data_IF_018735434376
#
_entry.id   IF_018735434376
#
_cell.length_a   1.000
_cell.length_b   1.000
_cell.length_c   1.000
_cell.angle_alpha   90.00
_cell.angle_beta   90.00
_cell.angle_gamma   90.00
#
_symmetry.space_group_name_H-M   'P 1'
#
loop_
_entity.id
_entity.type
_entity.pdbx_description
1 polymer ?
#
# COMPACT_ATOMS: atom_id res chain seq x y z
N UNK A 1 14.71 33.98 27.70
CA UNK A 1 14.00 34.09 26.09
C UNK A 1 15.24 33.84 24.70
N UNK A 2 15.38 32.65 24.85
CA UNK A 2 16.08 31.56 24.27
C UNK A 2 16.08 32.04 22.62
N UNK A 3 17.27 32.79 21.94
CA UNK A 3 17.17 32.94 20.49
C UNK A 3 17.59 31.83 19.69
N UNK A 4 16.54 31.78 18.96
CA UNK A 4 16.75 30.49 17.81
C UNK A 4 15.99 30.81 16.95
N UNK A 5 17.22 31.34 16.11
CA UNK A 5 17.42 31.63 14.53
C UNK A 5 17.39 30.67 13.56
N UNK A 6 16.22 30.14 13.02
CA UNK A 6 16.25 29.09 12.10
C UNK A 6 17.49 29.01 11.29
N UNK A 7 17.73 27.74 11.17
CA UNK A 7 18.73 27.02 10.17
C UNK A 7 18.71 26.46 9.20
N UNK A 8 18.61 26.68 7.67
CA UNK A 8 18.50 26.25 6.94
C UNK A 8 17.67 26.92 5.50
N UNK A 9 17.88 27.02 4.34
CA UNK A 9 17.79 27.49 3.16
C UNK A 9 16.15 28.25 3.29
N UNK A 10 15.83 28.98 4.04
CA UNK A 10 15.04 30.03 4.07
C UNK A 10 14.86 31.66 4.47
N UNK A 11 15.78 31.73 3.61
CA UNK A 11 15.88 33.26 3.28
C UNK A 11 15.83 34.06 2.36
N UNK A 12 15.13 32.90 0.90
CA UNK A 12 14.64 33.91 -0.20
C UNK A 12 13.74 34.89 -0.01
N UNK A 13 13.19 36.14 0.01
CA UNK A 13 11.77 37.10 0.73
C UNK A 13 11.28 36.30 -0.99
N UNK A 14 11.73 35.87 -1.79
CA UNK A 14 10.97 36.08 -3.09
C UNK A 14 10.25 34.57 -2.56
N UNK A 15 10.93 33.54 -2.29
CA UNK A 15 10.38 31.91 -1.77
C UNK A 15 9.56 32.35 -0.71
N UNK A 16 10.19 33.09 0.02
CA UNK A 16 8.59 33.11 1.32
C UNK A 16 7.25 33.87 0.38
N UNK A 17 7.46 34.86 -0.58
CA UNK A 17 6.48 35.16 -1.25
C UNK A 17 6.15 34.32 -1.72
N UNK A 18 6.36 33.26 -2.62
CA UNK A 18 5.58 32.82 -3.55
C UNK A 18 4.98 31.73 -2.67
N UNK A 19 5.49 31.09 -1.55
CA UNK A 19 5.20 30.29 -0.78
C UNK A 19 3.74 30.92 -0.43
N UNK A 20 3.76 31.91 0.44
CA UNK A 20 3.04 32.80 1.17
C UNK A 20 1.56 33.08 0.02
N UNK A 21 1.59 33.47 -1.31
CA UNK A 21 0.76 33.43 -2.08
C UNK A 21 0.31 32.05 -2.47
N UNK A 22 0.82 30.78 -2.33
CA UNK A 22 0.07 29.75 -2.59
C UNK A 22 -0.54 29.33 -1.65
N UNK A 23 0.17 29.54 -0.07
CA UNK A 23 -0.93 28.86 0.74
C UNK A 23 -2.61 29.93 0.99
N UNK A 24 -2.16 31.12 0.43
CA UNK A 24 -2.93 32.40 -0.09
C UNK A 24 -4.12 31.85 -1.00
N UNK A 25 -3.76 31.15 -2.16
CA UNK A 25 -4.57 30.77 -3.18
C UNK A 25 -4.99 29.31 -2.78
N UNK A 26 -5.10 28.55 -2.04
CA UNK A 26 -4.67 27.25 -1.62
C UNK A 26 -5.90 27.34 -0.58
N UNK A 27 -5.96 28.42 0.42
CA UNK A 27 -7.25 29.03 1.27
C UNK A 27 -8.99 29.73 0.60
N UNK A 28 -8.37 29.93 -0.80
CA UNK A 28 -9.59 29.98 -1.61
C UNK A 28 -10.71 29.30 -2.34
N UNK A 29 -9.55 27.99 -2.33
CA UNK A 29 -10.07 26.79 -2.92
C UNK A 29 -11.58 26.14 -1.57
N UNK A 30 -12.48 25.79 -1.87
CA UNK A 30 -13.36 25.09 -1.12
C UNK A 30 -12.72 23.93 -0.45
N UNK A 31 -12.54 23.67 0.67
CA UNK A 31 -12.19 22.76 1.54
C UNK A 31 -12.93 21.46 1.70
N UNK A 32 -12.22 20.48 0.57
CA UNK A 32 -13.37 19.26 0.28
C UNK A 32 -13.14 18.40 1.55
N UNK A 33 -14.32 18.94 2.73
CA UNK A 33 -14.84 17.99 3.90
C UNK A 33 -15.32 16.58 2.93
N UNK A 34 -14.86 15.61 2.53
CA UNK A 34 -15.21 14.30 2.26
C UNK A 34 -15.53 14.06 3.53
N UNK A 35 -16.47 13.06 3.84
CA UNK A 35 -17.17 11.95 4.89
C UNK A 35 -16.08 11.25 4.76
N UNK A 36 -15.54 10.08 5.99
CA UNK A 36 -14.67 9.10 5.92
C UNK A 36 -15.06 8.14 5.15
N UNK A 37 -16.70 7.85 4.98
CA UNK A 37 -17.14 7.06 4.05
C UNK A 37 -17.50 7.39 2.38
N UNK A 38 -17.93 8.88 2.23
CA UNK A 38 -18.15 8.99 1.42
C UNK A 38 -17.22 8.91 0.09
N UNK A 39 -16.25 9.12 0.16
CA UNK A 39 -15.10 8.89 -0.66
C UNK A 39 -15.41 7.03 -1.19
N UNK A 40 -15.81 6.21 -0.41
CA UNK A 40 -15.47 4.70 -1.02
C UNK A 40 -16.78 4.54 -1.96
N UNK A 41 -18.06 5.24 -1.88
CA UNK A 41 -18.73 5.18 -3.08
C UNK A 41 -18.69 5.33 -4.59
N UNK A 42 -17.36 6.12 -5.00
CA UNK A 42 -17.05 6.16 -6.16
C UNK A 42 -15.74 5.71 -6.85
N UNK A 43 -15.66 5.45 -8.15
CA UNK A 43 -14.53 5.07 -8.68
C UNK A 43 -13.23 4.85 -7.94
N UNK A 44 -12.32 3.94 -7.71
CA UNK A 44 -11.48 3.93 -7.04
C UNK A 44 -10.29 4.98 -7.16
N UNK A 45 -10.23 5.30 -8.36
CA UNK A 45 -8.85 6.00 -9.27
C UNK A 45 -9.46 7.45 -9.36
N UNK A 46 -10.76 7.64 -9.60
CA UNK A 46 -11.42 8.97 -9.76
C UNK A 46 -12.27 9.31 -8.18
N UNK A 47 -11.93 8.13 -7.09
CA UNK A 47 -11.91 8.91 -6.02
C UNK A 47 -11.26 9.20 -4.93
N UNK A 48 -10.29 8.79 -5.24
CA UNK A 48 -8.59 9.55 -4.78
C UNK A 48 -8.23 8.12 -3.55
N UNK A 49 -8.96 6.95 -3.42
CA UNK A 49 -8.87 5.90 -2.50
C UNK A 49 -7.45 5.61 -2.08
N UNK A 50 -7.41 5.75 -0.74
CA UNK A 50 -6.11 4.78 -0.41
C UNK A 50 -5.58 3.40 -0.76
N UNK A 51 -4.35 2.96 -1.15
CA UNK A 51 -3.92 2.00 -1.78
C UNK A 51 -4.77 0.68 -0.72
N UNK A 52 -4.73 0.62 0.46
CA UNK A 52 -5.34 -0.25 1.38
C UNK A 52 -6.63 -0.40 1.52
N UNK A 53 -7.53 0.78 1.44
CA UNK A 53 -8.87 0.80 1.21
C UNK A 53 -9.30 0.05 -0.22
N UNK A 54 -8.44 -0.19 -1.36
CA UNK A 54 -8.65 -0.53 -2.58
C UNK A 54 -8.15 -1.96 -1.86
N UNK A 55 -7.31 -2.44 -1.34
CA UNK A 55 -6.98 -3.61 -0.77
C UNK A 55 -8.08 -4.17 -0.74
N UNK A 56 -8.36 -3.72 0.44
CA UNK A 56 -9.88 -4.46 2.01
C UNK A 56 -10.97 -4.97 0.52
N UNK A 57 -11.50 -3.19 -0.44
CA UNK A 57 -12.51 -3.91 -0.65
C UNK A 57 -12.12 -4.71 -1.96
N UNK A 58 -10.93 -4.96 -2.36
CA UNK A 58 -10.55 -6.02 -3.67
C UNK A 58 -10.83 -7.89 -2.87
N UNK A 59 -10.21 -7.74 -1.85
CA UNK A 59 -9.91 -8.64 -0.75
C UNK A 59 -11.59 -9.81 -0.57
N UNK A 60 -12.49 -8.57 0.03
CA UNK A 60 -13.45 -9.16 0.09
C UNK A 60 -14.32 -9.23 -0.95
N UNK A 61 -13.79 -8.54 -2.12
CA UNK A 61 -14.68 -9.05 -3.61
C UNK A 61 -14.10 -10.58 -4.05
N UNK A 62 -13.58 -11.16 -3.53
CA UNK A 62 -12.14 -11.92 -4.35
C UNK A 62 -12.78 -13.05 -2.63
N UNK A 63 -13.59 -12.91 -2.05
CA UNK A 63 -14.12 -13.79 -0.79
C UNK A 63 -13.16 -14.12 -0.26
N UNK A 64 -12.53 -13.24 0.31
CA UNK A 64 -11.71 -12.92 1.46
C UNK A 64 -12.59 -12.76 2.60
N UNK A 65 -12.42 -13.22 3.71
CA UNK A 65 -13.16 -12.80 4.94
C UNK A 65 -12.21 -12.39 6.27
N UNK A 66 -12.36 -11.77 7.45
CA UNK A 66 -12.14 -11.60 8.34
C UNK A 66 -10.84 -9.93 7.92
N UNK A 67 -11.22 -9.58 6.67
CA UNK A 67 -10.03 -8.64 6.42
C UNK A 67 -9.78 -7.35 7.57
N UNK A 68 -8.79 -7.60 8.31
CA UNK A 68 -8.65 -6.53 9.30
C UNK A 68 -6.86 -5.82 9.38
N UNK A 69 -6.96 -4.47 9.53
CA UNK A 69 -6.17 -3.70 9.80
C UNK A 69 -5.52 -4.35 10.53
N UNK A 70 -4.10 -5.55 10.32
CA UNK A 70 -3.88 -6.32 11.78
C UNK A 70 -2.47 -5.35 12.00
N UNK A 71 -2.07 -4.81 13.05
CA UNK A 71 -1.07 -4.27 13.87
C UNK A 71 -0.56 -5.16 14.37
N UNK A 72 -0.67 -6.51 14.33
CA UNK A 72 -0.06 -7.70 15.09
C UNK A 72 1.37 -7.75 14.40
N UNK A 73 2.53 -7.12 15.39
CA UNK A 73 4.05 -7.68 14.97
C UNK A 73 4.12 -9.29 14.96
N UNK A 74 4.26 -9.73 13.83
CA UNK A 74 4.86 -11.26 13.80
C UNK A 74 6.60 -11.04 13.86
N UNK A 75 6.93 -11.44 14.93
CA UNK A 75 8.41 -11.71 15.48
C UNK A 75 9.43 -10.32 14.59
N UNK A 76 8.96 -9.10 14.98
CA UNK A 76 9.46 -8.10 14.37
C UNK A 76 8.71 -7.31 13.12
N UNK A 77 8.23 -8.30 12.30
CA UNK A 77 7.49 -7.47 11.12
C UNK A 77 5.72 -7.08 11.32
N UNK A 78 5.71 -6.11 10.44
CA UNK A 78 4.03 -5.97 10.31
C UNK A 78 3.68 -5.66 9.29
N UNK A 79 2.91 -6.88 8.46
CA UNK A 79 2.28 -6.04 7.25
C UNK A 79 0.68 -5.54 7.64
N UNK A 80 0.57 -5.48 6.08
CA UNK A 80 -0.25 -4.33 6.27
C UNK A 80 -2.29 -4.97 6.77
N UNK A 81 -2.19 -5.96 6.10
CA UNK A 81 -3.54 -6.59 6.15
C UNK A 81 -3.26 -8.12 6.87
N UNK A 82 -4.57 -8.78 7.25
CA UNK A 82 -4.51 -10.01 7.53
C UNK A 82 -6.07 -10.22 7.23
N UNK A 83 -6.50 -11.72 6.71
CA UNK A 83 -7.72 -12.16 6.20
C UNK A 83 -7.31 -13.71 5.97
N UNK A 84 -9.00 -14.18 6.43
CA UNK A 84 -9.33 -15.29 5.72
C UNK A 84 -9.31 -15.96 4.72
N UNK A 85 -8.80 -16.88 3.80
CA UNK A 85 -9.41 -17.47 2.58
C UNK A 85 -10.34 -18.32 2.54
N UNK A 86 -11.09 -18.69 1.53
CA UNK A 86 -12.43 -19.72 1.35
C UNK A 86 -12.01 -21.22 1.69
N UNK A 87 -10.67 -21.38 2.58
CA UNK A 87 -9.94 -22.46 2.95
C UNK A 87 -9.69 -22.56 3.90
N UNK A 88 -10.46 -21.34 4.60
CA UNK A 88 -9.89 -21.14 6.22
C UNK A 88 -8.59 -20.98 6.24
N UNK A 89 -7.64 -20.62 5.64
CA UNK A 89 -5.89 -20.53 5.63
C UNK A 89 -5.80 -18.87 5.96
N UNK A 90 -5.05 -18.69 6.69
CA UNK A 90 -4.65 -17.37 7.01
C UNK A 90 -4.14 -16.65 6.34
N UNK A 91 -4.01 -15.74 6.00
CA UNK A 91 -3.74 -14.64 4.78
C UNK A 91 -3.11 -13.53 5.25
N UNK A 92 -1.58 -12.95 5.15
CA UNK A 92 -0.87 -11.73 5.62
C UNK A 92 -1.02 -11.18 3.90
N UNK A 93 -0.98 -9.51 3.90
CA UNK A 93 -0.56 -8.92 2.88
C UNK A 93 0.04 -7.77 3.25
N UNK A 94 1.13 -7.42 2.33
CA UNK A 94 1.76 -5.86 2.56
C UNK A 94 1.23 -4.92 1.44
N UNK A 95 0.48 -4.16 1.48
CA UNK A 95 0.04 -3.08 0.37
C UNK A 95 1.23 -2.28 0.34
N UNK A 96 1.21 -2.23 -0.75
CA UNK A 96 3.06 -1.47 -1.17
C UNK A 96 2.36 0.05 -2.48
N UNK A 97 1.94 0.86 -1.58
CA UNK A 97 1.31 1.56 -2.35
C UNK A 97 1.16 3.21 -1.26
N UNK A 98 1.17 4.68 -1.53
CA UNK A 98 0.55 5.31 -0.64
C UNK A 98 -0.42 6.00 -0.76
N UNK A 99 -1.10 7.15 -0.26
CA UNK A 99 -2.44 7.55 -0.47
C UNK A 99 -2.12 8.92 -0.72
N UNK A 100 -1.23 8.93 -1.87
CA UNK A 100 -0.73 10.47 -3.06
C UNK A 100 -2.04 10.15 -4.32
N UNK A 101 -2.04 11.11 -5.07
CA UNK A 101 -2.29 10.70 -6.44
C UNK A 101 -1.43 9.99 -7.19
N UNK A 102 0.03 10.54 -7.21
CA UNK A 102 1.46 9.70 -7.63
C UNK A 102 1.54 8.44 -6.87
N UNK A 103 1.25 6.96 -7.49
CA UNK A 103 1.06 5.97 -6.56
C UNK A 103 1.91 4.28 -7.34
N UNK A 104 3.68 5.33 -7.41
CA UNK A 104 4.12 4.26 -7.65
C UNK A 104 4.57 2.64 -7.09
N UNK A 105 4.08 2.55 -6.10
CA UNK A 105 3.55 1.43 -5.60
C UNK A 105 5.17 0.75 -5.45
N UNK A 106 5.37 -0.43 -5.74
CA UNK A 106 6.31 -1.24 -5.94
C UNK A 106 7.59 -0.75 -6.75
N UNK A 107 6.94 0.22 -7.48
CA UNK A 107 8.07 0.53 -8.56
C UNK A 107 9.45 1.23 -7.72
N UNK A 108 8.74 1.75 -6.05
CA UNK A 108 9.57 2.23 -5.00
C UNK A 108 10.72 0.96 -4.46
N UNK A 109 11.60 0.78 -5.23
CA UNK A 109 12.60 -0.25 -5.07
C UNK A 109 12.69 -0.88 -3.17
N UNK A 110 12.68 0.21 -2.87
CA UNK A 110 12.57 -0.21 -0.94
C UNK A 110 11.49 -0.23 -0.73
N UNK A 111 10.60 -0.24 -0.94
CA UNK A 111 8.98 -0.44 -0.50
C UNK A 111 8.93 -1.94 -0.72
N UNK A 112 9.46 -2.29 -2.15
CA UNK A 112 9.32 -3.62 -2.69
C UNK A 112 10.41 -4.54 -1.41
N UNK A 113 11.71 -4.02 -1.56
CA UNK A 113 12.60 -5.38 -0.78
C UNK A 113 12.15 -5.19 0.99
N UNK A 114 11.36 -4.14 1.32
CA UNK A 114 11.11 -4.27 2.50
C UNK A 114 9.75 -5.35 2.54
N UNK A 115 8.54 -5.08 1.21
CA UNK A 115 7.73 -6.28 1.42
C UNK A 115 8.44 -7.53 1.09
N UNK A 116 9.48 -7.90 0.33
CA UNK A 116 9.40 -9.13 0.43
C UNK A 116 10.62 -10.05 1.64
N UNK A 117 10.99 -8.72 2.21
CA UNK A 117 11.52 -9.09 3.57
C UNK A 117 10.83 -9.79 4.68
N UNK A 118 9.66 -8.75 4.55
CA UNK A 118 8.44 -9.07 5.66
C UNK A 118 8.20 -10.46 5.11
N UNK A 119 7.58 -10.97 3.73
CA UNK A 119 7.16 -12.13 3.34
C UNK A 119 8.36 -13.35 4.04
N UNK A 120 9.63 -12.99 3.90
CA UNK A 120 10.55 -14.55 4.43
C UNK A 120 10.36 -14.32 5.69
N UNK A 121 10.35 -13.58 6.35
CA UNK A 121 9.76 -13.76 7.80
C UNK A 121 8.24 -14.53 8.22
N UNK A 122 7.88 -13.85 7.42
CA UNK A 122 6.23 -14.38 7.93
C UNK A 122 6.03 -16.04 7.62
N UNK A 123 6.98 -16.40 6.51
CA UNK A 123 7.12 -18.33 5.92
C UNK A 123 7.72 -18.50 7.07
N UNK A 124 8.85 -18.44 7.36
CA UNK A 124 9.18 -18.62 8.78
C UNK A 124 8.88 -18.89 10.14
N UNK A 125 7.85 -18.04 10.65
CA UNK A 125 7.56 -17.91 11.55
C UNK A 125 6.13 -18.40 11.78
N UNK A 126 5.32 -18.08 10.85
CA UNK A 126 3.87 -18.66 10.53
C UNK A 126 3.64 -19.66 9.07
N UNK A 127 4.57 -20.94 8.82
CA UNK A 127 4.60 -21.47 8.14
C UNK A 127 2.97 -22.38 7.78
N UNK A 128 2.36 -22.19 8.27
CA UNK A 128 0.98 -22.52 7.80
C UNK A 128 0.00 -21.29 7.02
N UNK A 129 0.02 -20.39 7.22
CA UNK A 129 0.48 -18.93 7.20
C UNK A 129 0.46 -18.51 5.20
N UNK A 130 -0.56 -18.03 4.43
CA UNK A 130 0.14 -17.34 3.26
C UNK A 130 0.57 -15.94 3.45
N UNK A 131 1.56 -15.12 1.88
CA UNK A 131 1.39 -13.81 2.47
C UNK A 131 1.66 -13.49 1.13
N UNK A 132 0.93 -12.36 0.59
CA UNK A 132 0.86 -11.48 -1.31
C UNK A 132 1.14 -10.18 -0.57
N UNK A 133 1.83 -9.54 -1.52
CA UNK A 133 2.10 -8.38 -1.96
C UNK A 133 0.76 -7.76 -2.89
N UNK A 134 0.26 -6.85 -2.38
CA UNK A 134 -0.76 -6.06 -3.35
C UNK A 134 -0.35 -4.46 -3.57
N UNK A 135 -0.38 -4.18 -4.65
CA UNK A 135 1.08 -3.08 -5.46
C UNK A 135 0.06 -2.13 -6.00
N UNK A 136 0.00 -0.74 -6.42
CA UNK A 136 -0.39 -0.13 -7.59
C UNK A 136 0.02 0.46 -8.59
N UNK A 137 1.14 -0.37 -8.44
CA UNK A 137 1.98 -0.73 -9.52
C UNK A 137 3.03 -1.57 -9.73
N UNK A 138 3.28 -2.38 -10.45
CA UNK A 138 4.24 -3.22 -10.18
C UNK A 138 6.35 -3.12 -11.06
N UNK A 139 6.70 -3.11 -10.31
CA UNK A 139 8.70 -2.95 -10.60
C UNK A 139 8.74 -3.50 -11.92
N UNK A 140 9.33 -3.02 -12.56
CA UNK A 140 9.93 -3.11 -14.46
C UNK A 140 10.76 -4.41 -13.91
N UNK A 141 11.51 -5.30 -14.55
CA UNK A 141 11.94 -6.67 -14.45
C UNK A 141 13.53 -6.29 -13.96
N UNK A 142 13.61 -4.88 -14.58
CA UNK A 142 15.60 -4.49 -14.32
C UNK A 142 15.90 -3.83 -13.03
N UNK A 143 14.45 -3.54 -12.18
CA UNK A 143 13.99 -2.71 -11.21
C UNK A 143 13.76 -3.90 -9.72
N UNK A 144 13.92 -4.56 -9.87
CA UNK A 144 13.32 -5.43 -8.54
C UNK A 144 12.40 -6.52 -8.92
N UNK A 145 11.53 -6.70 -10.47
CA UNK A 145 10.65 -7.58 -10.84
C UNK A 145 11.21 -8.78 -11.00
N UNK A 146 12.56 -9.20 -11.46
CA UNK A 146 13.31 -9.91 -11.79
C UNK A 146 13.42 -11.08 -10.25
N UNK A 147 13.87 -10.45 -9.06
CA UNK A 147 13.72 -10.91 -7.56
C UNK A 147 12.83 -11.15 -7.25
N UNK A 148 11.12 -9.88 -7.54
CA UNK A 148 9.99 -10.40 -6.82
C UNK A 148 9.64 -12.14 -7.56
N UNK A 149 9.88 -11.74 -8.64
CA UNK A 149 9.56 -13.17 -9.63
C UNK A 149 10.34 -14.51 -8.96
N UNK A 150 11.45 -14.49 -8.70
CA UNK A 150 12.10 -14.95 -8.27
C UNK A 150 12.00 -15.66 -6.51
N UNK A 151 11.36 -14.84 -5.83
CA UNK A 151 10.54 -15.69 -4.24
C UNK A 151 9.13 -15.42 -4.64
N UNK A 152 8.51 -15.53 -5.69
CA UNK A 152 7.05 -15.83 -5.76
C UNK A 152 6.93 -16.83 -6.85
N UNK A 153 5.19 -17.55 -5.27
CA UNK A 153 5.53 -19.17 -6.13
C UNK A 153 4.69 -19.48 -4.39
N UNK A 154 3.78 -20.93 -4.99
CA UNK A 154 2.78 -21.60 -3.77
C UNK A 154 3.47 -21.85 -2.78
N UNK A 155 4.51 -22.24 -2.92
CA UNK A 155 5.64 -22.46 -1.69
C UNK A 155 6.68 -21.88 -1.13
N UNK A 156 6.65 -20.21 -2.41
CA UNK A 156 7.74 -19.16 -1.78
C UNK A 156 7.45 -18.30 -0.84
N UNK A 157 8.12 -17.51 -0.08
CA UNK A 157 8.29 -16.28 0.76
C UNK A 157 6.59 -15.37 0.14
N UNK A 158 6.93 -15.06 -1.05
CA UNK A 158 5.75 -14.43 -1.60
C UNK A 158 4.56 -15.37 -2.73
N UNK A 159 3.32 -15.50 -1.57
CA UNK A 159 2.44 -17.32 -2.37
C UNK A 159 1.57 -15.95 -3.70
N UNK A 160 1.39 -14.79 -3.88
CA UNK A 160 0.79 -14.05 -4.88
C UNK A 160 1.38 -12.55 -5.15
N UNK A 161 1.54 -11.36 -6.16
CA UNK A 161 1.73 -10.54 -6.45
C UNK A 161 0.76 -9.72 -6.89
N UNK A 162 -0.36 -8.96 -6.44
CA UNK A 162 -1.60 -8.11 -7.56
C UNK A 162 -1.11 -6.60 -7.52
N UNK A 163 -1.59 -6.20 -8.92
CA UNK A 163 -1.48 -5.14 -9.13
C UNK A 163 -3.00 -4.64 -9.25
N UNK A 164 -3.67 -3.86 -7.55
CA UNK A 164 -4.81 -3.92 -7.28
C UNK A 164 -5.51 -2.58 -8.32
N UNK A 165 -4.60 -2.20 -9.46
CA UNK A 165 -5.27 -1.30 -10.58
C UNK A 165 -5.47 -2.43 -11.86
N UNK A 166 -5.56 -3.67 -11.89
CA UNK A 166 -5.09 -4.61 -12.88
C UNK A 166 -6.50 -4.54 -13.06
N UNK A 167 -7.59 -4.82 -13.89
CA UNK A 167 -9.01 -5.52 -14.17
C UNK A 167 -9.25 -6.52 -13.45
N UNK A 168 -8.33 -7.28 -13.53
CA UNK A 168 -8.56 -8.64 -13.11
C UNK A 168 -7.77 -9.31 -12.01
N UNK A 169 -7.68 -7.78 -11.10
CA UNK A 169 -7.01 -7.91 -9.70
C UNK A 169 -7.70 -9.39 -8.82
N UNK A 170 -9.43 -8.80 -8.59
CA UNK A 170 -10.05 -9.87 -7.76
C UNK A 170 -9.91 -11.26 -8.51
N UNK A 171 -10.16 -10.92 -9.73
CA UNK A 171 -9.99 -12.60 -9.93
C UNK A 171 -8.58 -13.47 -9.93
N UNK A 172 -7.68 -12.76 -10.00
CA UNK A 172 -6.14 -13.34 -9.30
C UNK A 172 -6.09 -13.26 -7.69
N UNK A 173 -6.57 -12.71 -7.14
CA UNK A 173 -6.58 -13.00 -5.42
C UNK A 173 -7.88 -14.26 -5.65
N UNK A 174 -8.45 -14.33 -5.63
CA UNK A 174 -9.53 -15.29 -6.39
C UNK A 174 -9.20 -16.39 -6.39
N UNK A 175 -8.42 -17.02 -7.40
CA UNK A 175 -7.63 -18.03 -7.70
C UNK A 175 -6.64 -18.35 -6.84
N UNK A 176 -5.71 -17.66 -5.97
CA UNK A 176 -4.86 -17.20 -4.50
C UNK A 176 -5.40 -18.03 -3.52
N UNK A 177 -7.04 -17.52 -3.20
CA UNK A 177 -7.26 -17.90 -2.11
C UNK A 177 -7.83 -19.76 -2.22
N UNK A 178 -7.71 -19.93 -3.37
CA UNK A 178 -8.48 -21.78 -3.79
C UNK A 178 -7.86 -22.79 -3.59
#
# INVERSE_FOLDING_TARGET
RTGRHFIGYDTDAGYAAAAMARVGAESLLPQVQLAADAGRLTDPMAGGWAAKDLAESLLLSAGYTDVVDDRKVLTGVQPTLSATDAKGRRWWFEVVGGRTTNRPGAQRIELLWRAIAKGAVVREAEPAARYGILTTGLPATASGGGALKAVTGARKPVAVVVDLLAADAVAHLRAAGR
#
